data_IF_098884211470
#
_entry.id   IF_098884211470
#
_cell.length_a   1.000
_cell.length_b   1.000
_cell.length_c   1.000
_cell.angle_alpha   90.00
_cell.angle_beta   90.00
_cell.angle_gamma   90.00
#
_symmetry.space_group_name_H-M   'P 1'
#
loop_
_entity.id
_entity.type
_entity.pdbx_description
1 polymer ?
#
# COMPACT_ATOMS: atom_id res chain seq x y z
N UNK A 1 58.62 -54.49 -0.02
CA UNK A 1 57.72 -54.25 -0.69
C UNK A 1 56.41 -53.88 0.24
N UNK A 2 56.34 -52.24 0.57
CA UNK A 2 55.11 -52.31 1.26
C UNK A 2 54.06 -52.22 0.62
N UNK A 3 52.99 -53.24 0.90
CA UNK A 3 51.24 -52.93 0.64
C UNK A 3 50.80 -51.77 1.32
N UNK A 4 50.33 -50.96 0.32
CA UNK A 4 49.32 -49.73 -0.26
C UNK A 4 48.22 -50.54 0.50
N UNK A 5 47.62 -49.87 1.77
CA UNK A 5 46.69 -50.46 2.46
C UNK A 5 45.41 -49.47 2.01
N UNK A 6 44.92 -50.16 1.44
CA UNK A 6 43.83 -49.47 0.14
C UNK A 6 42.47 -49.14 1.56
N UNK A 7 42.10 -47.74 1.70
CA UNK A 7 41.11 -46.83 2.51
C UNK A 7 39.88 -47.20 2.26
N UNK A 8 39.36 -48.07 1.11
CA UNK A 8 38.58 -48.86 0.71
C UNK A 8 38.23 -49.88 1.57
N UNK A 9 39.15 -51.02 2.52
CA UNK A 9 39.40 -52.40 3.03
C UNK A 9 38.34 -52.18 4.48
N UNK A 10 37.75 -50.95 4.73
CA UNK A 10 37.03 -51.33 6.03
C UNK A 10 36.08 -51.19 5.71
N UNK A 11 35.40 -50.58 4.65
CA UNK A 11 34.17 -50.68 4.24
C UNK A 11 33.20 -52.05 3.93
N UNK A 12 34.41 -52.78 3.25
CA UNK A 12 33.95 -53.92 2.95
C UNK A 12 32.84 -55.01 4.34
N UNK A 13 33.25 -54.31 5.42
CA UNK A 13 33.08 -54.90 7.12
C UNK A 13 31.50 -54.52 6.99
N UNK A 14 30.87 -53.43 6.20
CA UNK A 14 29.52 -53.11 7.03
C UNK A 14 28.60 -53.57 5.66
N UNK A 15 29.16 -54.65 4.38
CA UNK A 15 27.88 -55.51 3.55
C UNK A 15 27.51 -56.67 4.73
N UNK A 16 26.18 -56.10 5.09
CA UNK A 16 25.62 -57.20 5.89
C UNK A 16 24.72 -58.03 4.91
N UNK A 17 25.02 -58.00 3.55
CA UNK A 17 24.05 -59.59 2.59
C UNK A 17 25.12 -60.42 2.25
N UNK A 18 24.87 -61.45 2.20
CA UNK A 18 25.49 -62.40 2.42
C UNK A 18 25.61 -62.54 0.46
N UNK A 19 27.17 -62.88 0.25
CA UNK A 19 28.10 -62.63 -0.76
C UNK A 19 27.79 -63.58 -1.66
N UNK A 20 27.13 -63.80 -2.79
CA UNK A 20 27.08 -64.51 -3.48
C UNK A 20 28.84 -65.36 -4.29
N UNK A 21 28.54 -66.55 -4.35
CA UNK A 21 29.94 -66.75 -5.14
C UNK A 21 30.49 -66.26 -6.28
N UNK A 22 31.19 -65.86 -6.80
CA UNK A 22 31.92 -64.69 -7.49
C UNK A 22 31.38 -65.64 -9.17
N UNK A 23 31.64 -66.94 -8.98
CA UNK A 23 31.28 -67.52 -10.32
C UNK A 23 29.50 -67.43 -10.84
N UNK A 24 28.53 -66.66 -9.80
CA UNK A 24 27.33 -66.35 -10.16
C UNK A 24 27.34 -64.51 -10.36
N UNK A 25 28.48 -63.92 -10.88
CA UNK A 25 28.63 -62.22 -10.72
C UNK A 25 28.93 -62.08 -12.43
N UNK A 26 27.92 -62.13 -13.02
CA UNK A 26 27.80 -61.66 -14.50
C UNK A 26 28.07 -60.26 -13.96
N UNK A 27 29.58 -59.33 -14.69
CA UNK A 27 29.89 -58.30 -14.77
C UNK A 27 29.20 -57.68 -16.02
N UNK A 28 28.20 -57.15 -16.34
CA UNK A 28 27.57 -56.22 -17.19
C UNK A 28 27.86 -54.84 -17.38
N UNK A 29 28.22 -53.95 -18.77
CA UNK A 29 28.27 -52.57 -19.12
C UNK A 29 27.48 -51.93 -18.80
N UNK A 30 26.34 -52.79 -19.43
CA UNK A 30 24.81 -52.07 -18.84
C UNK A 30 24.51 -52.13 -17.43
N UNK A 31 24.57 -52.88 -16.55
CA UNK A 31 24.23 -53.05 -15.11
C UNK A 31 25.52 -51.80 -14.77
N UNK A 32 26.56 -52.11 -14.81
CA UNK A 32 27.65 -50.75 -14.23
C UNK A 32 26.96 -49.10 -14.58
N UNK A 33 26.65 -49.12 -15.86
CA UNK A 33 25.82 -47.41 -16.13
C UNK A 33 24.51 -47.42 -15.17
N UNK A 34 23.92 -48.38 -14.83
CA UNK A 34 22.35 -48.51 -13.93
C UNK A 34 22.94 -47.90 -12.95
N UNK A 35 24.15 -48.61 -12.29
CA UNK A 35 24.23 -48.57 -10.89
C UNK A 35 24.67 -46.94 -10.58
N UNK A 36 25.73 -46.35 -11.86
CA UNK A 36 25.82 -45.15 -11.51
C UNK A 36 25.18 -44.18 -11.74
N UNK A 37 23.97 -44.55 -12.33
CA UNK A 37 23.15 -43.45 -12.74
C UNK A 37 22.51 -43.63 -11.25
N UNK A 38 22.12 -44.87 -10.74
CA UNK A 38 20.94 -44.24 -9.68
C UNK A 38 22.01 -43.96 -8.61
N UNK A 39 22.58 -44.56 -7.78
CA UNK A 39 24.06 -43.65 -7.15
C UNK A 39 23.86 -42.07 -7.39
N UNK A 40 23.85 -41.65 -8.27
CA UNK A 40 24.10 -40.17 -8.73
C UNK A 40 22.53 -39.42 -8.41
N UNK A 41 21.54 -40.20 -9.08
CA UNK A 41 20.77 -40.02 -8.16
C UNK A 41 20.30 -39.95 -6.48
N UNK A 42 20.47 -41.06 -6.22
CA UNK A 42 20.74 -41.29 -4.55
C UNK A 42 20.87 -39.95 -4.08
N UNK A 43 22.25 -39.68 -4.15
CA UNK A 43 23.15 -38.84 -3.94
C UNK A 43 22.57 -37.48 -3.89
N UNK A 44 22.20 -37.50 -5.24
CA UNK A 44 21.10 -36.00 -5.68
C UNK A 44 20.06 -35.58 -4.57
N UNK A 45 19.30 -36.53 -3.97
CA UNK A 45 18.24 -36.79 -3.53
C UNK A 45 18.40 -36.06 -2.28
N UNK A 46 19.72 -36.99 -1.64
CA UNK A 46 20.47 -37.00 -0.44
C UNK A 46 20.64 -35.68 -0.03
N UNK A 47 21.48 -34.88 -1.20
CA UNK A 47 21.81 -33.93 -0.84
C UNK A 47 21.00 -32.66 -0.83
N UNK A 48 19.77 -32.84 -1.14
CA UNK A 48 18.59 -31.60 -2.03
C UNK A 48 17.53 -31.52 -0.74
N UNK A 49 17.59 -33.15 0.05
CA UNK A 49 17.02 -33.08 1.16
C UNK A 49 17.70 -32.21 2.40
N UNK A 50 19.17 -33.06 2.92
CA UNK A 50 19.82 -31.97 3.58
C UNK A 50 20.09 -30.76 3.61
N UNK A 51 19.99 -30.09 2.18
CA UNK A 51 19.91 -28.62 1.91
C UNK A 51 18.42 -28.55 2.82
N UNK A 52 17.12 -28.76 2.06
CA UNK A 52 15.62 -28.37 2.91
C UNK A 52 15.65 -28.90 4.12
N UNK A 53 16.33 -29.88 5.12
CA UNK A 53 16.21 -29.49 6.34
C UNK A 53 17.12 -28.79 6.89
N UNK A 54 18.14 -28.46 6.69
CA UNK A 54 19.20 -27.52 7.18
C UNK A 54 18.39 -25.70 7.15
N UNK A 55 17.59 -26.07 6.07
CA UNK A 55 17.19 -24.38 5.57
C UNK A 55 16.06 -24.04 6.44
N UNK A 56 15.89 -23.27 7.42
CA UNK A 56 15.05 -22.53 8.54
C UNK A 56 13.67 -22.19 7.65
N UNK A 57 12.66 -23.10 7.28
CA UNK A 57 11.00 -22.48 6.93
C UNK A 57 10.10 -21.89 8.05
N UNK A 58 10.10 -20.56 7.99
CA UNK A 58 8.93 -20.06 8.62
C UNK A 58 7.77 -20.54 8.14
N UNK A 59 6.90 -20.88 9.59
CA UNK A 59 5.88 -21.57 9.62
C UNK A 59 4.77 -20.42 10.52
N UNK A 60 3.87 -19.70 9.31
CA UNK A 60 3.32 -18.19 10.33
C UNK A 60 1.95 -19.36 10.94
N UNK A 61 1.90 -18.84 12.33
CA UNK A 61 0.58 -19.75 12.85
C UNK A 61 0.08 -18.04 13.27
N UNK A 62 -1.51 -18.33 13.13
CA UNK A 62 -2.79 -17.49 13.17
C UNK A 62 -2.63 -17.67 14.68
N UNK A 63 -2.48 -16.85 15.79
CA UNK A 63 -3.06 -16.41 17.27
C UNK A 63 -4.21 -15.51 17.61
N UNK A 64 -5.37 -15.65 18.01
CA UNK A 64 -6.25 -14.75 18.54
C UNK A 64 -5.55 -13.45 19.04
N UNK A 65 -5.95 -12.66 19.00
CA UNK A 65 -5.38 -11.27 20.08
C UNK A 65 -6.45 -11.03 20.59
N UNK A 66 -6.36 -11.15 22.11
CA UNK A 66 -7.06 -11.10 23.25
C UNK A 66 -7.11 -9.80 23.79
N UNK A 67 -6.26 -8.69 23.25
CA UNK A 67 -6.42 -7.07 23.36
C UNK A 67 -7.54 -6.56 23.30
N UNK A 68 -8.06 -5.88 24.19
CA UNK A 68 -9.29 -5.18 24.16
C UNK A 68 -8.74 -3.61 24.57
N UNK A 69 -9.59 -2.86 23.19
CA UNK A 69 -9.32 -1.19 23.20
C UNK A 69 -7.85 -0.95 22.77
N UNK A 70 -7.39 -1.84 22.23
CA UNK A 70 -5.74 -1.42 21.76
C UNK A 70 -6.04 -0.85 19.74
N UNK A 71 -5.39 -0.08 19.83
CA UNK A 71 -5.43 0.21 17.76
C UNK A 71 -4.25 -0.77 17.86
N UNK A 72 -4.95 -0.75 16.88
CA UNK A 72 -3.31 -1.47 15.35
C UNK A 72 -3.39 -0.59 14.43
N UNK A 73 -1.59 -0.26 14.26
CA UNK A 73 -0.87 0.47 13.20
C UNK A 73 -1.08 -0.13 11.69
N UNK A 74 -1.31 0.71 10.94
CA UNK A 74 -1.28 0.53 9.43
C UNK A 74 -0.17 1.64 8.82
N UNK A 75 1.10 0.89 8.62
CA UNK A 75 1.93 1.81 8.13
C UNK A 75 1.74 1.88 6.59
N UNK A 76 1.81 2.56 6.07
CA UNK A 76 2.12 2.69 4.42
C UNK A 76 3.31 3.67 3.54
N UNK A 77 3.47 3.56 2.87
CA UNK A 77 4.44 4.54 1.79
C UNK A 77 3.96 3.89 -0.28
N UNK A 78 2.93 4.70 -0.20
CA UNK A 78 2.52 4.49 -1.84
C UNK A 78 2.64 5.78 -2.84
N UNK A 79 3.24 5.53 -3.66
CA UNK A 79 3.44 7.01 -4.72
C UNK A 79 2.38 6.38 -5.91
N UNK A 80 1.98 7.67 -6.08
CA UNK A 80 0.74 7.91 -7.58
C UNK A 80 1.67 8.89 -8.31
N UNK A 81 2.13 8.06 -9.62
CA UNK A 81 2.84 9.21 -10.06
C UNK A 81 2.00 9.87 -10.83
N UNK A 82 0.95 9.88 -11.39
CA UNK A 82 0.23 10.57 -12.05
C UNK A 82 -1.62 11.12 -11.89
N UNK A 83 -1.35 11.69 -10.54
CA UNK A 83 -2.11 12.02 -9.55
C UNK A 83 -1.65 12.86 -8.49
N UNK A 84 -2.30 14.37 -8.77
CA UNK A 84 -1.64 15.35 -7.74
C UNK A 84 -2.26 15.19 -6.48
N UNK A 85 -1.63 15.34 -5.17
CA UNK A 85 -1.68 15.35 -3.75
C UNK A 85 -3.50 15.47 -3.51
N UNK A 86 -3.64 16.91 -3.73
CA UNK A 86 -4.90 17.63 -3.41
C UNK A 86 -6.46 17.16 -3.78
N UNK A 87 -6.44 15.69 -5.03
CA UNK A 87 -6.77 14.93 -5.47
C UNK A 87 -6.96 13.75 -4.40
N UNK A 88 -6.17 13.31 -4.18
CA UNK A 88 -6.09 11.80 -3.50
C UNK A 88 -6.72 11.93 -1.80
N UNK A 89 -7.68 10.88 -1.63
CA UNK A 89 -7.94 11.26 -0.01
C UNK A 89 -7.24 9.98 0.29
N UNK A 90 -7.39 9.78 1.82
CA UNK A 90 -7.30 8.47 2.40
C UNK A 90 -8.63 8.12 3.48
N UNK A 91 -9.50 7.62 3.47
CA UNK A 91 -10.35 7.31 3.91
C UNK A 91 -10.32 5.61 5.03
N UNK A 92 -11.20 6.06 6.07
CA UNK A 92 -11.25 4.57 6.85
C UNK A 92 -12.72 4.26 7.44
N UNK A 93 -13.00 3.22 6.84
CA UNK A 93 -14.45 2.66 7.53
C UNK A 93 -14.40 1.16 8.41
N UNK A 94 -15.08 1.08 9.34
CA UNK A 94 -15.42 0.18 10.15
C UNK A 94 -16.63 -0.34 9.55
N UNK A 95 -17.38 -1.42 10.23
CA UNK A 95 -18.67 -2.29 9.75
C UNK A 95 -19.67 -0.99 10.51
N UNK A 96 -19.31 -0.10 11.09
CA UNK A 96 -20.43 0.45 12.34
C UNK A 96 -20.53 1.61 10.79
N UNK A 97 -19.70 2.02 9.93
CA UNK A 97 -20.26 2.92 8.55
C UNK A 97 -19.45 4.47 9.58
N UNK A 98 -18.47 4.53 10.74
CA UNK A 98 -18.21 5.87 11.65
C UNK A 98 -17.19 5.75 11.21
N UNK A 99 -16.85 7.17 10.14
CA UNK A 99 -15.89 7.83 9.86
C UNK A 99 -15.65 8.38 11.23
N UNK A 100 -14.35 8.17 11.75
CA UNK A 100 -13.32 9.00 12.36
C UNK A 100 -12.82 9.62 12.23
N UNK A 101 -13.00 11.12 12.21
CA UNK A 101 -12.35 12.11 11.73
C UNK A 101 -10.91 11.94 12.62
N UNK A 102 -10.57 11.18 13.64
CA UNK A 102 -9.13 11.40 14.06
C UNK A 102 -8.09 10.36 13.87
N UNK A 103 -8.27 9.62 12.62
CA UNK A 103 -7.53 8.62 11.96
C UNK A 103 -6.33 9.17 11.29
N UNK A 104 -6.47 10.36 10.68
CA UNK A 104 -5.54 10.88 9.69
C UNK A 104 -4.51 11.77 10.03
N UNK A 105 -4.47 11.82 11.73
CA UNK A 105 -3.31 12.72 11.69
C UNK A 105 -2.17 12.69 11.53
N UNK A 106 -1.17 11.44 11.06
CA UNK A 106 0.15 11.23 10.71
C UNK A 106 0.10 10.80 9.60
N UNK A 107 -0.61 11.55 8.73
CA UNK A 107 -0.45 10.90 7.21
C UNK A 107 0.12 12.01 6.57
N UNK A 108 1.16 11.70 5.94
CA UNK A 108 2.01 13.11 4.91
C UNK A 108 1.60 12.67 3.64
N UNK A 109 1.24 13.85 2.64
CA UNK A 109 1.40 13.69 1.44
C UNK A 109 2.15 14.87 0.87
N UNK A 110 3.17 14.09 -0.07
CA UNK A 110 4.54 14.62 -0.67
C UNK A 110 3.95 14.94 -1.90
N UNK A 111 4.36 16.16 -2.36
CA UNK A 111 4.06 16.70 -4.07
C UNK A 111 5.17 16.30 -4.63
N UNK A 112 5.01 15.48 -5.47
CA UNK A 112 6.17 14.62 -6.78
C UNK A 112 6.10 15.94 -8.31
N UNK A 113 6.98 15.87 -9.00
CA UNK A 113 7.21 16.16 -10.22
C UNK A 113 6.96 15.04 -11.56
N UNK A 114 6.98 15.00 -12.26
CA UNK A 114 7.02 14.18 -13.18
C UNK A 114 8.09 13.04 -13.53
N UNK A 115 9.28 13.24 -12.88
CA UNK A 115 10.53 12.86 -12.48
C UNK A 115 10.12 12.05 -11.07
N UNK A 116 9.18 12.18 -10.36
CA UNK A 116 9.41 11.56 -8.80
C UNK A 116 10.32 12.28 -7.91
N UNK A 117 10.98 13.37 -8.11
CA UNK A 117 10.83 14.38 -7.09
C UNK A 117 10.35 14.82 -6.47
N UNK A 118 10.52 15.18 -5.01
CA UNK A 118 9.83 16.26 -4.50
C UNK A 118 9.85 17.78 -4.71
N UNK A 119 8.49 18.19 -5.03
CA UNK A 119 8.49 19.74 -5.70
C UNK A 119 8.88 20.37 -4.77
N UNK A 120 8.43 20.41 -3.05
CA UNK A 120 9.03 21.32 -2.64
C UNK A 120 9.43 20.82 -1.45
N UNK A 121 10.78 20.57 -0.52
CA UNK A 121 11.03 20.41 0.35
C UNK A 121 10.61 21.09 2.11
N UNK A 122 10.01 21.56 1.93
CA UNK A 122 9.06 22.43 2.87
C UNK A 122 7.73 22.58 3.33
N UNK A 123 6.64 21.89 2.58
CA UNK A 123 5.55 21.83 2.49
C UNK A 123 5.11 20.07 2.50
N UNK A 124 5.33 19.54 3.56
CA UNK A 124 4.09 18.07 3.76
C UNK A 124 3.19 18.11 4.39
N UNK A 125 1.93 18.40 3.57
CA UNK A 125 0.89 18.70 4.11
C UNK A 125 0.47 17.12 5.48
N UNK A 126 0.27 17.72 6.74
CA UNK A 126 -0.40 16.51 7.23
C UNK A 126 -2.33 16.29 7.02
N UNK A 127 -2.54 15.43 6.73
CA UNK A 127 -4.00 14.95 6.42
C UNK A 127 -4.30 15.36 7.86
N UNK A 128 -5.79 16.38 8.29
CA UNK A 128 -6.09 16.66 9.23
C UNK A 128 -5.58 17.99 9.92
N UNK A 129 -4.50 18.72 9.49
CA UNK A 129 -4.51 20.04 9.71
C UNK A 129 -4.99 20.66 8.72
N UNK A 130 -6.25 21.51 8.94
CA UNK A 130 -7.08 22.78 8.38
C UNK A 130 -6.56 23.36 8.04
N UNK A 131 -5.82 23.96 8.60
CA UNK A 131 -4.54 25.09 7.95
C UNK A 131 -3.71 24.91 7.04
N UNK A 132 -2.89 23.32 6.37
CA UNK A 132 -1.94 23.35 5.45
C UNK A 132 -2.65 23.52 4.04
N UNK A 133 -3.77 24.61 4.26
CA UNK A 133 -4.46 25.41 2.78
C UNK A 133 -4.58 26.32 3.01
N UNK A 134 -3.81 27.11 3.91
CA UNK A 134 -4.19 28.77 3.90
C UNK A 134 -2.83 29.00 3.89
N UNK A 135 -2.51 29.43 2.21
CA UNK A 135 -1.56 29.72 2.50
C UNK A 135 -2.32 31.54 2.59
N UNK A 136 -1.13 32.29 2.97
CA UNK A 136 -1.30 33.57 3.26
C UNK A 136 -2.60 34.28 3.92
N UNK A 137 -3.46 34.18 4.87
CA UNK A 137 -4.71 34.49 5.30
C UNK A 137 -4.82 36.22 4.78
N UNK A 138 -5.31 36.08 3.32
CA UNK A 138 -6.00 37.46 3.11
C UNK A 138 -6.69 37.63 4.20
N UNK A 139 -7.34 38.59 4.56
CA UNK A 139 -7.64 39.64 5.55
C UNK A 139 -8.96 39.07 5.78
N UNK A 140 -9.52 38.48 7.14
CA UNK A 140 -11.20 37.80 6.84
C UNK A 140 -11.85 39.14 6.24
N UNK A 141 -12.69 38.55 5.25
CA UNK A 141 -14.10 39.18 4.62
C UNK A 141 -14.91 39.74 5.79
N UNK A 142 -14.76 40.82 5.67
CA UNK A 142 -15.82 41.60 6.48
C UNK A 142 -17.02 41.26 5.95
N UNK A 143 -17.60 40.65 4.94
CA UNK A 143 -18.84 40.29 4.71
C UNK A 143 -19.15 38.75 4.94
N UNK A 144 -20.23 38.42 5.05
CA UNK A 144 -20.61 36.79 5.58
C UNK A 144 -20.66 36.42 4.21
N UNK A 145 -19.75 35.20 3.51
CA UNK A 145 -19.81 34.48 2.43
C UNK A 145 -21.10 33.52 2.29
N UNK A 146 -21.84 33.51 1.17
CA UNK A 146 -22.53 32.54 0.93
C UNK A 146 -21.94 31.19 0.58
N UNK A 147 -22.96 29.90 1.31
CA UNK A 147 -22.71 28.68 1.03
C UNK A 147 -23.80 28.74 0.26
N UNK A 148 -23.87 28.76 -0.74
CA UNK A 148 -25.04 29.01 -2.21
C UNK A 148 -25.74 27.68 -1.90
N UNK A 149 -26.72 27.88 -0.62
CA UNK A 149 -27.80 26.82 -0.53
C UNK A 149 -27.50 25.68 0.34
N UNK A 150 -26.34 25.62 0.40
CA UNK A 150 -25.79 24.39 2.03
C UNK A 150 -25.88 25.37 3.49
N UNK A 151 -26.61 24.43 4.11
CA UNK A 151 -26.21 24.75 5.72
C UNK A 151 -24.55 25.08 5.57
N UNK A 152 -24.63 26.50 6.12
CA UNK A 152 -23.41 26.64 7.29
C UNK A 152 -23.14 25.71 8.48
N UNK A 153 -21.96 25.62 8.32
CA UNK A 153 -20.91 25.07 9.95
C UNK A 153 -20.98 25.76 10.66
N UNK A 154 -21.11 26.63 10.47
CA UNK A 154 -20.58 27.88 11.42
C UNK A 154 -22.18 28.29 12.19
N UNK A 155 -22.01 28.33 13.33
CA UNK A 155 -22.96 29.24 14.19
C UNK A 155 -23.78 30.59 13.49
N UNK A 156 -22.36 31.65 12.78
CA UNK A 156 -23.06 32.64 12.23
C UNK A 156 -23.91 32.11 10.94
N UNK A 157 -24.01 31.38 10.69
CA UNK A 157 -24.64 30.98 9.47
C UNK A 157 -23.70 31.41 7.98
N UNK A 158 -22.22 31.66 7.94
CA UNK A 158 -21.52 31.85 6.97
C UNK A 158 -20.65 30.90 6.31
N UNK A 159 -20.07 31.11 5.01
CA UNK A 159 -19.27 30.47 4.67
C UNK A 159 -18.41 31.56 4.08
N UNK A 160 -17.04 31.89 4.46
CA UNK A 160 -16.05 32.35 3.98
C UNK A 160 -14.70 32.21 3.08
N UNK A 161 -14.50 30.66 3.38
CA UNK A 161 -13.80 30.07 2.65
C UNK A 161 -14.23 29.27 1.85
N UNK A 162 -12.92 28.60 0.89
CA UNK A 162 -14.00 27.57 -0.13
C UNK A 162 -14.37 26.48 -0.21
N UNK A 163 -13.14 26.05 1.39
CA UNK A 163 -13.09 24.76 2.44
C UNK A 163 -14.55 24.81 3.22
N UNK A 164 -15.08 26.24 3.58
CA UNK A 164 -16.51 26.25 4.25
C UNK A 164 -17.64 25.54 3.55
N UNK A 165 -16.93 26.20 1.86
CA UNK A 165 -18.48 26.06 1.40
C UNK A 165 -18.48 24.53 0.81
N UNK A 166 -17.15 23.47 0.49
CA UNK A 166 -16.90 22.47 0.49
C UNK A 166 -17.43 21.38 1.28
N UNK A 167 -16.70 21.90 2.38
CA UNK A 167 -17.80 20.88 3.99
C UNK A 167 -19.38 21.29 4.17
N UNK A 168 -19.66 22.16 4.02
CA UNK A 168 -21.03 22.47 3.65
C UNK A 168 -22.18 21.72 3.13
N UNK A 169 -21.09 21.67 1.85
CA UNK A 169 -22.00 20.84 0.48
C UNK A 169 -22.15 18.96 0.73
N UNK A 170 -20.66 19.00 1.31
CA UNK A 170 -20.90 17.36 1.96
C UNK A 170 -21.37 16.62 3.10
N UNK A 171 -21.69 17.49 3.93
CA UNK A 171 -22.61 17.55 5.07
C UNK A 171 -23.82 17.65 4.75
N UNK A 172 -24.71 18.12 3.27
CA UNK A 172 -25.67 18.13 2.39
C UNK A 172 -25.64 16.71 1.95
N UNK A 173 -24.55 16.09 2.16
CA UNK A 173 -24.64 14.59 1.00
C UNK A 173 -24.44 15.56 -0.49
N UNK A 174 -24.19 16.55 -0.92
CA UNK A 174 -24.19 16.92 -2.16
C UNK A 174 -23.05 17.02 -2.72
N UNK A 175 -22.72 16.52 -4.01
CA UNK A 175 -21.71 16.47 -4.92
C UNK A 175 -21.23 18.35 -5.31
N UNK A 176 -20.02 18.55 -5.00
CA UNK A 176 -19.72 19.59 -5.24
C UNK A 176 -20.16 20.83 -6.34
N UNK A 177 -20.51 21.62 -6.27
CA UNK A 177 -20.88 22.76 -7.56
C UNK A 177 -19.33 22.69 -7.87
N UNK A 178 -19.15 23.37 -9.28
CA UNK A 178 -18.46 23.72 -10.05
C UNK A 178 -17.42 24.77 -9.62
N UNK A 179 -16.46 23.98 -9.08
CA UNK A 179 -15.21 25.77 -8.01
C UNK A 179 -15.27 26.65 -8.92
N UNK A 180 -15.21 27.19 -10.42
CA UNK A 180 -15.14 28.50 -11.33
C UNK A 180 -16.61 29.01 -11.14
N UNK A 181 -17.48 28.48 -9.75
CA UNK A 181 -18.91 29.49 -9.73
C UNK A 181 -18.80 29.74 -8.27
N UNK A 182 -18.09 29.33 -7.59
CA UNK A 182 -17.93 29.83 -5.93
C UNK A 182 -16.80 30.90 -5.43
N UNK A 183 -17.27 32.21 -5.23
CA UNK A 183 -16.75 33.30 -5.64
C UNK A 183 -15.66 33.01 -4.55
N UNK A 184 -15.44 32.37 -3.35
CA UNK A 184 -14.75 32.18 -2.56
C UNK A 184 -13.29 31.51 -2.88
N UNK A 185 -13.94 30.17 -3.39
CA UNK A 185 -12.69 29.68 -4.67
C UNK A 185 -11.88 30.35 -5.71
N UNK A 186 -12.55 31.20 -6.34
CA UNK A 186 -11.62 32.34 -7.08
C UNK A 186 -10.95 33.07 -6.37
N UNK A 187 -11.32 33.93 -5.18
CA UNK A 187 -10.80 34.48 -4.63
C UNK A 187 -9.29 34.09 -3.92
N UNK A 188 -9.84 33.02 -3.73
CA UNK A 188 -8.28 31.65 -2.66
C UNK A 188 -7.56 31.15 -4.21
N UNK A 189 -7.87 31.54 -5.21
CA UNK A 189 -7.05 30.98 -6.36
C UNK A 189 -7.08 29.23 -6.50
N UNK A 190 -7.70 28.82 -6.26
CA UNK A 190 -8.05 27.26 -6.12
C UNK A 190 -8.28 27.12 -7.68
N UNK A 191 -8.47 27.57 -8.49
CA UNK A 191 -8.49 26.81 -9.56
C UNK A 191 -6.50 27.11 -10.29
N UNK A 192 -6.29 28.38 -9.89
CA UNK A 192 -4.67 28.18 -10.45
C UNK A 192 -3.61 27.08 -9.72
N UNK A 193 -3.87 26.70 -8.71
CA UNK A 193 -3.39 25.69 -7.92
C UNK A 193 -3.57 24.13 -8.67
N UNK A 194 -5.36 24.21 -8.90
CA UNK A 194 -5.11 22.96 -9.46
C UNK A 194 -4.57 22.84 -10.99
N UNK A 195 -4.32 24.28 -12.10
CA UNK A 195 -3.75 23.96 -13.04
C UNK A 195 -2.07 23.82 -12.83
N UNK A 196 -1.60 24.58 -11.75
CA UNK A 196 -0.44 24.36 -11.32
C UNK A 196 -0.07 22.84 -10.87
N UNK A 197 -0.84 22.24 -10.32
CA UNK A 197 -0.65 20.97 -9.39
C UNK A 197 -1.44 19.59 -10.78
N UNK A 198 -1.90 20.23 -11.53
CA UNK A 198 -2.27 18.82 -12.49
C UNK A 198 -1.62 17.86 -13.28
N UNK A 199 -0.14 18.35 -13.64
CA UNK A 199 0.65 17.55 -14.24
C UNK A 199 1.84 17.04 -12.79
N UNK A 200 1.28 16.71 -11.86
CA UNK A 200 2.25 16.72 -10.28
C UNK A 200 1.92 14.99 -10.14
N UNK A 201 2.62 14.12 -9.77
CA UNK A 201 2.42 13.14 -8.50
C UNK A 201 2.42 13.23 -7.13
N UNK A 202 1.85 11.99 -6.33
CA UNK A 202 1.72 12.29 -4.90
C UNK A 202 2.18 11.06 -4.50
N UNK A 203 3.26 11.01 -3.37
CA UNK A 203 3.63 10.08 -2.56
C UNK A 203 2.42 10.42 -1.34
N UNK A 204 2.20 9.27 -0.93
CA UNK A 204 1.22 9.22 0.49
C UNK A 204 2.07 8.30 1.97
N UNK A 205 2.44 8.84 2.74
CA UNK A 205 3.08 8.13 3.66
C UNK A 205 2.71 8.42 4.85
N UNK A 206 2.93 7.87 5.62
CA UNK A 206 2.26 7.82 7.75
C UNK A 206 1.99 6.73 7.90
N UNK A 207 1.07 6.03 8.81
CA UNK A 207 0.39 5.54 9.57
C UNK A 207 -0.67 5.86 10.28
N UNK A 208 -1.88 4.96 10.32
CA UNK A 208 -3.77 5.09 10.63
C UNK A 208 -3.12 4.29 11.68
N UNK A 209 -3.71 4.61 12.99
CA UNK A 209 -4.31 4.07 13.93
C UNK A 209 -6.00 3.70 14.09
N UNK A 210 -6.25 2.16 13.97
CA UNK A 210 -7.87 1.53 13.34
C UNK A 210 -7.59 1.13 14.51
N UNK A 211 -9.09 0.54 14.89
CA UNK A 211 -9.65 -0.18 16.05
C UNK A 211 -9.91 -1.60 15.31
N UNK A 212 -8.77 -2.88 16.01
CA UNK A 212 -9.44 -4.07 15.89
C UNK A 212 -10.84 -4.77 15.59
N UNK A 213 -11.24 -4.32 14.22
CA UNK A 213 -12.24 -4.40 14.41
C UNK A 213 -11.86 -4.54 12.38
N UNK A 214 -13.60 -5.35 12.18
CA UNK A 214 -13.80 -5.73 10.90
C UNK A 214 -13.61 -4.32 10.01
N UNK A 215 -13.30 -3.88 8.99
CA UNK A 215 -13.11 -2.50 8.16
C UNK A 215 -12.57 -2.56 6.73
N UNK A 216 -12.26 -1.81 5.88
CA UNK A 216 -11.69 -1.30 5.05
C UNK A 216 -10.69 0.37 5.11
N UNK A 217 -9.86 0.49 4.65
CA UNK A 217 -9.00 1.38 4.44
C UNK A 217 -9.00 1.67 2.88
N UNK A 218 -9.07 2.83 2.03
CA UNK A 218 -9.04 2.75 0.89
C UNK A 218 -8.41 4.38 0.47
N UNK A 219 -7.25 4.42 -0.88
CA UNK A 219 -7.13 6.01 -0.97
C UNK A 219 -7.68 5.73 -2.22
N UNK A 220 -8.45 7.02 -2.15
CA UNK A 220 -9.32 7.23 -3.77
C UNK A 220 -9.40 8.49 -4.13
N UNK A 221 -9.49 9.14 -5.10
CA UNK A 221 -9.46 10.59 -5.52
C UNK A 221 -11.10 11.39 -5.53
N UNK A 222 -10.84 12.33 -5.04
CA UNK A 222 -12.09 13.71 -4.69
C UNK A 222 -12.37 13.25 -3.34
N UNK A 223 -13.17 14.18 -3.25
CA UNK A 223 -13.77 14.73 -1.76
C UNK A 223 -14.86 13.33 -1.21
N UNK A 224 -14.47 12.78 -0.14
CA UNK A 224 -15.39 11.52 0.49
C UNK A 224 -16.85 12.27 1.40
N UNK A 225 -18.02 12.01 0.78
CA UNK A 225 -19.10 12.29 1.69
C UNK A 225 -20.06 11.23 1.52
N UNK A 226 -20.88 11.01 2.69
CA UNK A 226 -21.33 10.22 3.29
C UNK A 226 -22.92 10.62 2.62
N UNK A 227 -23.75 9.65 2.28
CA UNK A 227 -25.28 9.78 2.03
C UNK A 227 -26.22 8.80 2.44
N UNK A 228 -26.86 8.94 3.70
CA UNK A 228 -27.72 8.19 4.26
C UNK A 228 -26.57 7.04 4.82
N UNK A 229 -26.64 5.65 4.09
CA UNK A 229 -25.04 4.45 4.24
C UNK A 229 -24.38 4.32 3.34
N UNK A 230 -24.41 5.04 2.37
CA UNK A 230 -23.28 4.85 1.54
C UNK A 230 -21.95 6.25 1.31
N UNK A 231 -20.75 5.43 1.37
CA UNK A 231 -19.80 6.34 1.30
C UNK A 231 -19.28 5.98 0.05
N UNK A 232 -19.63 7.82 -0.39
CA UNK A 232 -19.42 7.88 -2.04
C UNK A 232 -18.14 9.14 -1.96
N UNK A 233 -17.37 9.06 -3.35
CA UNK A 233 -16.18 9.86 -3.28
C UNK A 233 -17.14 10.59 -5.05
N UNK A 234 -16.67 12.26 -4.77
CA UNK A 234 -16.93 13.35 -5.70
C UNK A 234 -15.63 13.23 -6.95
N UNK A 235 -16.03 11.96 -8.13
CA UNK A 235 -14.84 12.36 -9.00
C UNK A 235 -15.51 12.99 -10.03
N UNK A 236 -15.84 13.94 -9.94
CA UNK A 236 -16.06 15.23 -11.60
C UNK A 236 -14.77 15.63 -12.07
N UNK A 237 -13.60 16.02 -11.00
CA UNK A 237 -12.33 16.74 -11.02
C UNK A 237 -11.72 15.41 -11.94
N UNK A 238 -11.57 13.91 -11.20
CA UNK A 238 -10.90 13.30 -11.57
C UNK A 238 -11.57 13.14 -13.08
N UNK A 239 -12.25 12.77 -13.49
CA UNK A 239 -13.31 12.02 -14.78
C UNK A 239 -13.06 13.50 -15.57
N UNK A 240 -13.11 14.66 -15.35
CA UNK A 240 -12.49 15.94 -16.21
C UNK A 240 -10.88 15.82 -16.89
N UNK A 241 -10.26 15.56 -16.12
CA UNK A 241 -8.31 15.25 -16.47
C UNK A 241 -8.26 16.45 -16.05
N UNK A 242 -7.23 16.58 -16.46
CA UNK A 242 -6.37 18.15 -16.43
C UNK A 242 -6.55 19.22 -17.54
N UNK A 243 -6.36 20.49 -17.33
CA UNK A 243 -6.85 21.56 -18.54
C UNK A 243 -5.94 21.38 -19.36
N UNK A 244 -5.06 20.91 -19.25
CA UNK A 244 -3.62 20.40 -20.84
C UNK A 244 -4.06 18.66 -21.32
N UNK A 245 -5.10 18.91 -20.96
CA UNK A 245 -5.64 16.80 -21.61
C UNK A 245 -5.44 15.79 -21.09
N UNK A 246 -4.20 16.11 -20.52
CA UNK A 246 -4.01 15.45 -19.42
C UNK A 246 -4.83 14.61 -18.49
N UNK A 247 -5.03 12.80 -18.78
CA UNK A 247 -6.46 11.71 -17.83
C UNK A 247 -5.33 11.49 -16.89
N UNK A 248 -6.18 12.21 -15.43
CA UNK A 248 -5.32 11.01 -14.09
C UNK A 248 -5.59 10.03 -14.45
N UNK A 249 -4.67 9.00 -13.50
CA UNK A 249 -5.30 7.44 -13.32
C UNK A 249 -4.64 7.11 -12.48
N UNK A 250 -4.78 6.23 -11.45
CA UNK A 250 -4.56 5.52 -10.36
C UNK A 250 -3.33 4.63 -10.07
N UNK A 251 -2.35 4.72 -11.25
CA UNK A 251 -1.06 3.81 -11.30
C UNK A 251 -0.55 4.44 -9.58
N UNK A 252 0.05 3.58 -9.67
CA UNK A 252 0.56 3.16 -7.92
C UNK A 252 1.86 2.77 -8.15
N UNK A 253 2.24 2.80 -6.89
CA UNK A 253 3.85 1.97 -6.56
C UNK A 253 3.41 1.86 -5.09
N UNK A 254 3.60 1.07 -4.29
CA UNK A 254 3.58 0.44 -2.95
C UNK A 254 5.32 -0.01 -2.15
N UNK A 255 5.56 1.22 -1.68
CA UNK A 255 6.83 1.09 -0.72
C UNK A 255 6.79 0.43 0.35
N UNK A 256 5.58 0.49 0.77
CA UNK A 256 4.78 0.03 2.05
C UNK A 256 3.91 -0.17 2.67
N UNK A 257 3.61 -1.78 2.83
CA UNK A 257 2.01 -1.41 3.21
C UNK A 257 2.01 -2.50 4.81
N UNK A 258 2.19 -2.23 5.80
CA UNK A 258 2.33 -3.12 6.73
C UNK A 258 1.44 -2.92 7.76
N UNK A 259 0.70 -4.07 8.41
CA UNK A 259 -0.45 -4.27 9.45
C UNK A 259 0.55 -4.66 10.74
N UNK A 260 0.12 -3.54 11.54
CA UNK A 260 0.60 -4.13 13.19
C UNK A 260 2.19 -2.52 13.49
N UNK A 261 2.72 -2.57 14.65
CA UNK A 261 3.75 -2.42 14.93
C UNK A 261 5.28 -2.60 14.14
N UNK A 262 5.83 -1.49 13.91
CA UNK A 262 7.27 -1.69 13.73
C UNK A 262 7.95 -1.93 14.70
N UNK A 263 8.80 -2.91 14.61
CA UNK A 263 9.52 -3.93 15.10
C UNK A 263 11.10 -3.69 14.90
N UNK A 264 12.77 -3.31 15.98
CA UNK A 264 13.37 -2.96 14.97
C UNK A 264 14.15 -3.95 15.05
N UNK A 265 13.89 -5.04 15.67
CA UNK A 265 14.23 -6.52 14.90
C UNK A 265 13.95 -7.08 14.00
N UNK A 266 13.12 -7.47 13.05
CA UNK A 266 12.36 -7.26 11.58
C UNK A 266 14.03 -8.11 10.93
N UNK A 267 13.94 -9.30 10.60
CA UNK A 267 14.73 -9.81 9.32
C UNK A 267 14.18 -9.72 7.96
N UNK A 268 14.71 -10.20 7.14
CA UNK A 268 14.47 -9.71 5.64
C UNK A 268 13.28 -10.71 5.26
N UNK A 269 13.31 -11.76 6.39
CA UNK A 269 12.54 -12.73 5.82
C UNK A 269 11.25 -12.84 6.66
N UNK A 270 11.08 -11.82 7.42
CA UNK A 270 9.92 -11.38 8.24
C UNK A 270 9.30 -10.37 7.43
N UNK A 271 10.25 -9.27 7.09
CA UNK A 271 9.36 -8.06 6.33
C UNK A 271 8.88 -8.89 5.01
N UNK A 272 9.50 -9.55 4.68
CA UNK A 272 8.64 -10.40 3.57
C UNK A 272 7.67 -11.20 3.49
N UNK A 273 7.28 -11.32 4.78
CA UNK A 273 5.70 -11.93 5.06
C UNK A 273 4.86 -10.28 5.42
N UNK A 274 5.30 -9.93 6.44
CA UNK A 274 4.80 -8.45 6.95
C UNK A 274 4.54 -7.23 6.14
N UNK A 275 5.37 -7.41 5.00
CA UNK A 275 5.48 -6.37 4.05
C UNK A 275 5.36 -6.54 2.22
N UNK A 276 4.59 -8.08 2.31
CA UNK A 276 4.66 -9.11 1.17
C UNK A 276 4.13 -7.69 -0.52
N UNK A 277 3.33 -6.55 -0.13
CA UNK A 277 3.14 -5.70 -1.08
C UNK A 277 4.36 -4.63 -1.61
N UNK A 278 5.42 -4.91 -0.89
CA UNK A 278 6.25 -3.92 -0.91
C UNK A 278 7.33 -3.85 -2.25
N UNK A 279 7.35 -2.98 -3.38
CA UNK A 279 8.08 -2.86 -4.30
C UNK A 279 6.90 -3.63 -5.67
N UNK A 280 5.46 -3.68 -5.28
CA UNK A 280 4.58 -3.90 -5.80
C UNK A 280 4.05 -2.58 -6.90
N UNK A 281 4.48 -2.20 -8.13
CA UNK A 281 3.65 -1.14 -9.03
C UNK A 281 2.68 -1.66 -9.43
N UNK A 282 1.61 -1.10 -10.27
CA UNK A 282 0.42 -1.37 -10.51
C UNK A 282 0.27 -0.13 -11.56
N UNK A 283 0.15 -0.38 -13.15
CA UNK A 283 -0.27 0.36 -14.06
C UNK A 283 -2.20 0.28 -14.26
N UNK A 284 -2.38 1.92 -14.01
CA UNK A 284 -4.18 1.42 -14.47
C UNK A 284 -3.73 1.53 -16.21
N UNK A 285 -3.75 0.64 -16.89
CA UNK A 285 -4.37 0.92 -18.28
C UNK A 285 -5.03 1.19 -18.99
N UNK A 286 -5.20 1.92 -20.08
CA UNK A 286 -6.24 2.57 -20.85
C UNK A 286 -7.37 1.39 -20.66
N UNK A 287 -8.81 2.01 -20.25
CA UNK A 287 -9.77 1.22 -20.63
C UNK A 287 -10.08 -0.23 -19.32
N UNK A 288 -9.52 -0.24 -18.23
CA UNK A 288 -9.49 -0.57 -17.44
C UNK A 288 -10.39 0.33 -15.91
N UNK A 289 -11.94 -0.29 -15.47
CA UNK A 289 -12.37 0.24 -14.89
C UNK A 289 -11.36 -0.52 -13.12
N UNK A 290 -11.80 0.89 -12.45
CA UNK A 290 -10.76 0.89 -10.84
C UNK A 290 -11.09 0.00 -10.11
N UNK A 291 -9.89 -0.83 -9.92
CA UNK A 291 -9.74 -1.84 -9.02
C UNK A 291 -9.82 -1.03 -7.74
N UNK A 292 -10.85 -1.50 -7.06
CA UNK A 292 -10.70 -1.24 -5.49
C UNK A 292 -9.63 -2.71 -4.94
N UNK A 293 -8.94 -2.04 -4.42
CA UNK A 293 -8.25 -3.17 -3.37
C UNK A 293 -9.24 -3.44 -2.14
N UNK A 294 -10.01 -4.24 -2.51
CA UNK A 294 -10.87 -4.19 -1.17
C UNK A 294 -9.92 -5.89 -0.29
N UNK A 295 -9.41 -5.71 0.90
CA UNK A 295 -9.11 -6.84 1.89
C UNK A 295 -9.92 -7.07 2.72
#
# INVERSE_FOLDING_TARGET
MAKKGSVFGGLRQFDGYAKTLDDFRVKTTTGASVTVISTLIIITLVCSELIAYTTPHWKPSLVVDKSRKEKMPINFNITFPNMPCHMLNVDIMDDYGEHSPGYSQDVTKVRLDLSGVPVDLGESVKLGDSTAGASKALEPAKECGSCYGANALREDGCCNTCQEVREAYVKMGWGMVNVKEIDQCIREGWLERFEKQSNEGCNIHGHLMVNKVRGNFHIAPGDAFQTNTMHVHDLKEFNSGAPDGHKFDLSHTIHKLKFGPDSRDETEDILAVTNALAGVSKSAGEGREYTVIKH
#
